data_IF_570004396095
#
_entry.id   IF_570004396095
#
_cell.length_a   1.000
_cell.length_b   1.000
_cell.length_c   1.000
_cell.angle_alpha   90.00
_cell.angle_beta   90.00
_cell.angle_gamma   90.00
#
_symmetry.space_group_name_H-M   'P 1'
#
loop_
_entity.id
_entity.type
_entity.pdbx_description
1 polymer ?
#
# COMPACT_ATOMS: atom_id res chain seq x y z
N UNK A 1 -12.26 -16.09 4.33
CA UNK A 1 -13.45 -16.84 4.49
C UNK A 1 -14.55 -16.36 4.39
N UNK A 2 -14.76 -14.44 4.14
CA UNK A 2 -16.30 -13.57 3.58
C UNK A 2 -16.44 -13.96 2.00
N UNK A 3 -15.76 -14.61 0.86
CA UNK A 3 -15.49 -14.28 -0.41
C UNK A 3 -16.92 -15.52 -0.42
N UNK A 4 -17.25 -15.18 -1.47
CA UNK A 4 -18.56 -16.28 -1.89
C UNK A 4 -18.08 -17.30 -2.73
N UNK A 5 -17.00 -16.99 -3.70
CA UNK A 5 -16.62 -17.86 -4.43
C UNK A 5 -15.23 -18.88 -3.24
N UNK A 6 -14.72 -19.70 -3.87
CA UNK A 6 -13.73 -21.00 -3.31
C UNK A 6 -12.26 -20.57 -4.53
N UNK A 7 -11.62 -20.80 -3.74
CA UNK A 7 -10.27 -20.90 -5.08
C UNK A 7 -10.32 -22.88 -5.66
N UNK A 8 -9.77 -22.93 -6.97
CA UNK A 8 -10.24 -24.37 -7.54
C UNK A 8 -9.62 -25.35 -6.38
N UNK A 9 -8.68 -25.00 -5.72
CA UNK A 9 -8.54 -26.39 -4.59
C UNK A 9 -9.53 -26.52 -3.74
N UNK A 10 -10.59 -25.74 -3.68
CA UNK A 10 -11.84 -25.69 -2.79
C UNK A 10 -11.45 -25.46 -1.21
N UNK A 11 -10.31 -25.15 -1.36
CA UNK A 11 -9.99 -24.64 0.42
C UNK A 11 -10.31 -23.28 0.19
N UNK A 12 -11.12 -22.44 1.42
CA UNK A 12 -11.81 -20.95 1.36
C UNK A 12 -10.57 -19.97 2.09
N UNK A 13 -9.61 -20.72 3.30
CA UNK A 13 -8.28 -19.93 3.20
C UNK A 13 -7.10 -19.53 2.43
N UNK A 14 -7.19 -20.40 1.08
CA UNK A 14 -6.46 -19.75 0.06
C UNK A 14 -6.92 -18.52 -0.68
N UNK A 15 -6.04 -17.52 -0.24
CA UNK A 15 -6.51 -16.05 -1.46
C UNK A 15 -6.95 -16.33 -2.91
N UNK A 16 -7.78 -15.30 -2.83
CA UNK A 16 -8.56 -15.51 -4.21
C UNK A 16 -8.99 -14.12 -4.52
N UNK A 17 -8.55 -13.72 -5.82
CA UNK A 17 -8.99 -12.35 -6.26
C UNK A 17 -9.30 -12.56 -7.98
N UNK A 18 -9.44 -11.68 -8.70
CA UNK A 18 -10.22 -11.76 -9.90
C UNK A 18 -9.12 -10.49 -10.47
N UNK A 19 -8.43 -11.18 -12.04
CA UNK A 19 -7.49 -10.10 -12.44
C UNK A 19 -8.84 -8.88 -12.85
N UNK A 20 -8.00 -7.62 -12.20
CA UNK A 20 -8.97 -6.51 -12.69
C UNK A 20 -9.53 -5.78 -14.10
N UNK A 21 -8.79 -6.33 -14.87
CA UNK A 21 -8.58 -5.48 -16.19
C UNK A 21 -9.38 -6.76 -17.57
N UNK A 22 -9.73 -7.82 -17.32
CA UNK A 22 -10.12 -8.92 -17.66
C UNK A 22 -11.38 -8.57 -17.63
N UNK A 23 -12.34 -8.98 -19.14
CA UNK A 23 -13.72 -8.88 -19.36
C UNK A 23 -14.41 -10.20 -20.05
N UNK A 24 -15.09 -10.64 -19.84
CA UNK A 24 -15.61 -11.89 -20.86
C UNK A 24 -16.04 -11.39 -22.58
N UNK A 25 -16.12 -12.29 -23.12
CA UNK A 25 -16.65 -12.34 -24.44
C UNK A 25 -17.37 -13.99 -24.19
N UNK A 26 -18.18 -13.50 -24.28
CA UNK A 26 -19.39 -14.70 -24.49
C UNK A 26 -20.22 -15.57 -25.68
N UNK A 27 -19.48 -14.39 -27.20
CA UNK A 27 -19.82 -14.60 -28.20
C UNK A 27 -19.40 -15.96 -28.86
N UNK A 28 -18.83 -16.55 -27.69
CA UNK A 28 -18.62 -18.38 -28.50
C UNK A 28 -18.82 -19.40 -27.61
N UNK A 29 -19.85 -19.09 -26.54
CA UNK A 29 -20.44 -19.63 -25.88
C UNK A 29 -21.92 -20.43 -26.16
N UNK A 30 -22.48 -19.99 -27.58
CA UNK A 30 -23.53 -20.66 -27.77
C UNK A 30 -24.65 -20.14 -27.20
N UNK A 31 -24.83 -19.37 -26.28
CA UNK A 31 -25.73 -19.38 -25.66
C UNK A 31 -27.37 -18.54 -26.39
N UNK A 32 -28.36 -18.48 -26.09
CA UNK A 32 -28.98 -17.63 -26.58
C UNK A 32 -30.14 -16.67 -25.44
N UNK A 33 -29.30 -16.44 -24.46
CA UNK A 33 -29.93 -16.03 -23.19
C UNK A 33 -28.43 -15.21 -22.51
N UNK A 34 -28.36 -14.13 -21.85
CA UNK A 34 -27.68 -14.13 -20.75
C UNK A 34 -27.22 -15.03 -19.85
N UNK A 35 -25.90 -15.35 -19.89
CA UNK A 35 -25.41 -16.54 -18.98
C UNK A 35 -25.08 -15.42 -17.44
N UNK A 36 -25.71 -16.05 -16.42
CA UNK A 36 -25.52 -15.84 -15.24
C UNK A 36 -23.94 -15.73 -14.80
N UNK A 37 -23.14 -15.17 -13.95
CA UNK A 37 -21.68 -14.78 -13.64
C UNK A 37 -20.83 -15.95 -13.33
N UNK A 38 -21.73 -16.89 -12.97
CA UNK A 38 -20.75 -18.14 -12.45
C UNK A 38 -20.62 -19.05 -13.70
N UNK A 39 -21.78 -19.18 -14.66
CA UNK A 39 -21.54 -19.78 -15.89
C UNK A 39 -20.47 -18.72 -16.69
N UNK A 40 -20.98 -17.44 -16.81
CA UNK A 40 -20.03 -16.49 -17.87
C UNK A 40 -18.37 -16.75 -17.00
N UNK A 41 -17.75 -17.03 -16.01
CA UNK A 41 -16.70 -17.12 -15.35
C UNK A 41 -15.78 -18.61 -15.52
N UNK A 42 -16.76 -19.59 -16.29
CA UNK A 42 -16.07 -20.63 -16.84
C UNK A 42 -16.04 -20.54 -18.18
N UNK A 43 -17.39 -20.15 -19.13
CA UNK A 43 -17.94 -20.64 -20.21
C UNK A 43 -16.83 -19.64 -21.41
N UNK A 44 -17.04 -18.13 -20.96
CA UNK A 44 -17.07 -16.77 -21.49
C UNK A 44 -15.22 -17.32 -21.60
N UNK A 45 -14.67 -16.49 -22.81
CA UNK A 45 -13.35 -16.67 -22.99
C UNK A 45 -13.22 -14.99 -22.56
N UNK A 46 -12.02 -14.96 -21.59
CA UNK A 46 -11.85 -13.48 -21.12
C UNK A 46 -10.71 -12.86 -22.15
N UNK A 47 -10.45 -11.58 -21.94
CA UNK A 47 -9.63 -10.59 -22.32
C UNK A 47 -8.97 -9.05 -21.58
N UNK A 48 -7.95 -9.36 -21.82
CA UNK A 48 -7.47 -7.41 -21.01
C UNK A 48 -8.00 -6.36 -21.90
N UNK A 49 -8.30 -5.88 -20.98
CA UNK A 49 -8.51 -4.02 -21.57
C UNK A 49 -7.80 -3.09 -20.37
N UNK A 50 -6.93 -3.01 -20.63
CA UNK A 50 -5.91 -2.08 -19.54
C UNK A 50 -6.81 -0.74 -19.26
N UNK A 51 -6.68 -0.82 -18.10
CA UNK A 51 -7.53 0.59 -17.16
C UNK A 51 -9.25 0.22 -16.61
N UNK A 52 -9.55 -0.70 -18.03
CA UNK A 52 -10.93 -0.39 -17.47
C UNK A 52 -11.37 -1.78 -16.40
N UNK A 53 -11.80 -1.77 -15.07
CA UNK A 53 -11.90 -2.31 -14.04
C UNK A 53 -13.53 -3.18 -14.43
N UNK A 54 -13.35 -4.40 -14.57
CA UNK A 54 -14.44 -5.78 -14.24
C UNK A 54 -14.73 -5.74 -12.69
N UNK A 55 -16.64 -5.39 -13.06
CA UNK A 55 -16.87 -5.13 -11.36
C UNK A 55 -16.75 -6.41 -11.04
N UNK A 56 -16.69 -7.16 -11.72
CA UNK A 56 -16.78 -8.90 -10.97
C UNK A 56 -16.16 -8.79 -9.65
N UNK A 57 -14.86 -8.51 -10.09
CA UNK A 57 -13.61 -8.34 -9.20
C UNK A 57 -13.91 -7.99 -7.88
N UNK A 58 -15.47 -7.22 -7.43
CA UNK A 58 -15.82 -7.26 -5.96
C UNK A 58 -16.88 -8.31 -5.10
N UNK A 59 -16.87 -9.60 -6.56
CA UNK A 59 -17.76 -10.42 -5.82
C UNK A 59 -16.80 -11.63 -4.86
N UNK A 60 -15.44 -11.70 -5.73
CA UNK A 60 -14.16 -11.80 -4.67
C UNK A 60 -13.03 -11.52 -4.48
N UNK A 61 -13.16 -10.51 -3.11
CA UNK A 61 -12.64 -9.17 -2.68
C UNK A 61 -11.53 -9.62 -1.37
N UNK A 62 -10.86 -10.35 -1.94
CA UNK A 62 -9.91 -10.53 -0.68
C UNK A 62 -9.26 -9.54 -1.14
N UNK A 63 -8.46 -8.60 -2.09
CA UNK A 63 -7.60 -7.61 -1.96
C UNK A 63 -8.44 -6.09 -1.30
N UNK A 64 -9.45 -6.07 -1.72
CA UNK A 64 -10.09 -5.44 -0.70
C UNK A 64 -10.39 -4.95 0.54
N UNK A 65 -10.53 -6.94 0.90
CA UNK A 65 -10.14 -7.08 2.58
C UNK A 65 -8.89 -6.81 3.26
N UNK A 66 -8.12 -7.38 2.45
CA UNK A 66 -6.82 -7.00 2.61
C UNK A 66 -6.09 -5.71 3.00
N UNK A 67 -6.55 -4.72 2.09
CA UNK A 67 -6.42 -3.45 2.22
C UNK A 67 -6.85 -2.67 3.58
N UNK A 68 -8.34 -2.98 3.66
CA UNK A 68 -8.65 -2.74 4.63
C UNK A 68 -8.28 -3.23 6.28
N UNK A 69 -7.86 -4.52 6.04
CA UNK A 69 -6.74 -4.70 7.00
C UNK A 69 -5.78 -4.46 7.44
N UNK A 70 -4.76 -4.07 6.24
CA UNK A 70 -3.71 -3.64 6.65
C UNK A 70 -3.59 -1.61 7.00
N UNK A 71 -4.69 -1.04 6.55
CA UNK A 71 -5.11 -0.20 6.88
C UNK A 71 -5.22 0.06 8.45
N UNK A 72 -6.23 -0.76 8.42
CA UNK A 72 -6.57 -1.21 10.20
C UNK A 72 -5.41 -1.33 11.00
N UNK A 73 -4.50 -2.45 10.86
CA UNK A 73 -3.88 -2.58 11.51
C UNK A 73 -2.47 -1.59 11.89
N UNK A 74 -2.05 -1.08 10.97
CA UNK A 74 -0.85 0.53 11.03
C UNK A 74 -1.92 1.87 11.29
N UNK A 75 -3.38 1.97 11.13
CA UNK A 75 -3.56 3.10 11.62
C UNK A 75 -3.96 2.80 13.33
N UNK A 76 -4.51 1.89 13.90
CA UNK A 76 -4.60 1.23 14.93
C UNK A 76 -3.28 1.10 15.89
N UNK A 77 -2.36 1.16 14.79
CA UNK A 77 -1.22 0.81 15.94
C UNK A 77 -0.61 2.29 16.14
N UNK A 78 -0.84 3.25 15.17
CA UNK A 78 -0.46 4.57 15.52
C UNK A 78 -1.24 5.14 16.53
N UNK A 79 -2.35 5.23 16.31
CA UNK A 79 -3.39 5.72 17.32
C UNK A 79 -3.27 4.97 18.83
N UNK A 80 -2.65 4.11 19.30
CA UNK A 80 -2.51 3.58 20.22
C UNK A 80 -0.81 4.04 20.24
N UNK A 81 -0.03 4.33 19.82
CA UNK A 81 1.05 5.22 20.19
C UNK A 81 1.21 6.41 20.47
N UNK A 82 0.44 7.40 20.09
CA UNK A 82 -0.29 8.54 20.13
C UNK A 82 -0.98 8.74 21.39
N UNK A 83 -1.73 8.12 21.49
CA UNK A 83 -3.00 8.46 22.55
C UNK A 83 -2.70 7.34 23.99
N UNK A 84 -2.24 6.31 23.96
CA UNK A 84 -1.59 5.18 24.53
C UNK A 84 -2.95 4.29 25.15
N UNK A 85 -4.25 4.43 24.29
CA UNK A 85 -5.32 3.95 24.77
C UNK A 85 -5.27 2.11 24.02
N UNK A 86 -5.39 1.49 25.07
CA UNK A 86 -5.09 0.10 24.61
C UNK A 86 -5.96 -0.68 23.60
N UNK A 87 -7.63 0.12 23.24
CA UNK A 87 -8.56 -0.33 22.24
C UNK A 87 -7.98 -0.38 21.17
N UNK A 88 -6.39 0.00 20.94
CA UNK A 88 -6.33 0.11 19.48
C UNK A 88 -5.23 -0.81 19.10
N UNK A 89 -4.23 -0.74 20.04
CA UNK A 89 -3.67 -2.33 20.21
C UNK A 89 -4.29 -3.43 20.02
N UNK A 90 -5.01 -3.52 21.02
CA UNK A 90 -6.00 -5.18 20.81
C UNK A 90 -6.31 -5.05 19.57
N UNK A 91 -7.15 -4.23 18.88
CA UNK A 91 -7.98 -3.98 17.51
C UNK A 91 -7.10 -4.59 16.71
N UNK A 92 -5.51 -3.66 16.73
CA UNK A 92 -4.52 -4.36 15.59
C UNK A 92 -4.15 -5.90 15.50
N UNK A 93 -3.88 -6.70 16.99
CA UNK A 93 -3.75 -7.50 17.32
C UNK A 93 -4.65 -8.52 16.79
N UNK A 94 -6.05 -8.29 17.00
CA UNK A 94 -7.25 -9.28 16.18
C UNK A 94 -6.74 -9.23 14.97
N UNK A 95 -6.69 -7.88 14.19
CA UNK A 95 -6.57 -8.20 13.23
C UNK A 95 -6.01 -8.98 12.47
N UNK A 96 -5.13 -8.82 13.49
CA UNK A 96 -3.30 -10.10 12.53
C UNK A 96 -3.97 -11.25 13.05
N UNK A 97 -4.21 -11.65 14.24
CA UNK A 97 -4.49 -13.32 14.48
C UNK A 97 -5.68 -13.45 13.67
N UNK A 98 -6.83 -12.35 13.02
CA UNK A 98 -7.75 -13.20 12.43
C UNK A 98 -7.24 -13.56 11.11
N UNK A 99 -6.50 -12.51 10.55
CA UNK A 99 -6.25 -12.71 8.97
C UNK A 99 -4.86 -13.67 9.12
N UNK A 100 -3.96 -14.00 10.06
CA UNK A 100 -2.28 -14.63 9.46
C UNK A 100 -2.94 -16.43 10.42
N UNK A 101 -3.36 -16.08 11.27
CA UNK A 101 -2.74 -16.86 12.70
C UNK A 101 -4.31 -17.49 13.15
N UNK A 102 -5.42 -17.50 13.36
CA UNK A 102 -6.92 -18.14 13.60
C UNK A 102 -6.91 -19.16 13.23
N UNK A 103 -7.12 -20.42 12.83
CA UNK A 103 -7.31 -21.28 12.29
C UNK A 103 -8.58 -21.56 11.36
N UNK A 104 -9.64 -20.54 11.74
CA UNK A 104 -10.70 -21.06 11.52
C UNK A 104 -11.12 -19.50 10.19
N UNK A 105 -9.48 -18.49 10.14
CA UNK A 105 -9.82 -17.56 9.13
C UNK A 105 -8.91 -17.48 8.67
N UNK A 106 -7.43 -17.91 8.80
CA UNK A 106 -5.95 -17.46 8.65
C UNK A 106 -6.21 -17.78 6.99
N UNK A 107 -5.26 -16.88 6.48
CA UNK A 107 -4.76 -17.10 4.99
C UNK A 107 -3.99 -17.94 4.97
N UNK A 108 -4.06 -19.31 3.77
CA UNK A 108 -3.43 -19.84 3.83
C UNK A 108 -1.81 -19.08 3.21
N UNK A 109 -0.22 -19.41 3.53
CA UNK A 109 0.62 -18.35 3.35
C UNK A 109 1.42 -18.37 1.76
N UNK A 110 0.93 -18.24 0.55
CA UNK A 110 0.92 -17.87 -0.64
C UNK A 110 -0.42 -17.09 -1.42
N UNK A 111 0.02 -17.05 -2.74
CA UNK A 111 -1.33 -15.91 -3.47
C UNK A 111 -1.16 -16.91 -4.96
N UNK A 112 -1.43 -18.23 -4.39
CA UNK A 112 -1.13 -19.44 -5.75
C UNK A 112 -2.27 -18.50 -6.63
N UNK A 113 -3.60 -18.36 -6.29
CA UNK A 113 -4.82 -17.94 -7.16
C UNK A 113 -4.92 -15.78 -6.83
N UNK A 114 -4.29 -15.86 -6.58
CA UNK A 114 -4.47 -13.72 -6.75
C UNK A 114 -4.66 -13.16 -8.02
N UNK A 115 -5.44 -12.30 -8.50
CA UNK A 115 -5.77 -12.14 -9.93
C UNK A 115 -5.72 -13.21 -10.44
N UNK A 116 -6.69 -14.01 -10.97
CA UNK A 116 -7.09 -15.28 -11.42
C UNK A 116 -7.93 -14.99 -12.79
N UNK A 117 -7.72 -15.73 -13.81
CA UNK A 117 -8.24 -15.67 -15.54
C UNK A 117 -9.29 -16.40 -14.84
N UNK A 118 -10.43 -15.25 -15.04
CA UNK A 118 -11.92 -15.99 -15.46
C UNK A 118 -11.15 -16.87 -16.82
N UNK A 119 -12.68 -17.68 -17.19
CA UNK A 119 -12.49 -18.08 -18.11
C UNK A 119 -12.55 -20.14 -18.26
N UNK A 120 -12.35 -20.85 -19.46
CA UNK A 120 -12.65 -22.43 -18.86
C UNK A 120 -11.09 -23.14 -19.05
N UNK A 121 -10.34 -22.11 -19.35
CA UNK A 121 -8.75 -22.51 -19.31
C UNK A 121 -8.18 -22.37 -17.59
N UNK A 122 -8.87 -20.92 -16.83
CA UNK A 122 -8.95 -20.23 -15.89
C UNK A 122 -8.03 -21.20 -14.15
N UNK A 123 -7.31 -21.80 -14.22
CA UNK A 123 -7.02 -22.70 -13.26
C UNK A 123 -5.80 -22.16 -12.35
N UNK A 124 -5.48 -21.31 -12.34
CA UNK A 124 -4.32 -20.28 -11.04
C UNK A 124 -4.09 -18.89 -11.19
N UNK A 125 -3.38 -18.70 -10.56
CA UNK A 125 -3.64 -16.82 -10.61
C UNK A 125 -2.71 -16.28 -11.33
N UNK A 126 -1.79 -14.99 -11.33
CA UNK A 126 -0.89 -14.32 -12.41
C UNK A 126 -0.20 -13.84 -11.45
N UNK A 127 1.02 -13.78 -11.94
CA UNK A 127 2.21 -12.90 -11.19
C UNK A 127 1.56 -11.73 -10.81
N UNK A 128 0.72 -10.69 -11.51
CA UNK A 128 0.44 -9.19 -11.37
C UNK A 128 -0.21 -9.72 -10.17
N UNK A 129 -1.23 -10.42 -9.34
CA UNK A 129 -1.70 -10.61 -8.37
C UNK A 129 -0.53 -10.66 -6.91
N UNK A 130 0.50 -10.47 -7.32
CA UNK A 130 1.82 -10.11 -6.05
C UNK A 130 1.03 -8.41 -5.55
N UNK A 131 0.70 -7.65 -6.79
CA UNK A 131 0.51 -6.53 -6.30
C UNK A 131 -1.04 -6.22 -5.43
N UNK A 132 -1.71 -7.30 -5.04
CA UNK A 132 -2.86 -7.48 -4.37
C UNK A 132 -1.97 -7.34 -2.83
N UNK A 133 -1.40 -7.35 -2.88
CA UNK A 133 -0.17 -7.43 -1.38
C UNK A 133 0.68 -6.29 -1.34
N UNK A 134 0.16 -5.31 -2.25
CA UNK A 134 1.16 -3.86 -2.40
C UNK A 134 1.52 -3.02 -1.09
N UNK A 135 0.36 -3.44 0.01
CA UNK A 135 0.20 -3.05 1.46
C UNK A 135 1.08 -3.45 2.13
N UNK A 136 1.83 -4.69 2.01
CA UNK A 136 2.82 -5.65 3.23
C UNK A 136 3.45 -4.43 3.94
N UNK A 137 4.35 -3.50 3.15
CA UNK A 137 5.02 -2.74 3.65
C UNK A 137 4.52 -1.63 5.13
N UNK A 138 3.27 -1.40 4.67
CA UNK A 138 2.54 -1.09 5.57
C UNK A 138 1.93 -1.43 6.58
N UNK A 139 1.39 -2.52 6.34
CA UNK A 139 0.99 -4.12 7.68
C UNK A 139 2.04 -4.12 8.65
N UNK A 140 3.53 -4.38 7.61
CA UNK A 140 4.70 -4.66 9.11
C UNK A 140 4.84 -3.54 9.69
N UNK A 141 4.77 -2.48 9.16
CA UNK A 141 5.12 -1.13 10.00
C UNK A 141 4.31 -1.10 11.39
N UNK A 142 2.85 -1.13 11.11
CA UNK A 142 1.76 -1.75 12.06
C UNK A 142 2.65 -2.64 13.42
N UNK A 143 2.73 -3.61 13.27
CA UNK A 143 3.42 -4.77 13.34
C UNK A 143 4.61 -4.40 14.35
N UNK A 144 5.38 -3.81 13.77
CA UNK A 144 6.79 -2.76 14.09
C UNK A 144 6.67 -2.08 15.25
N UNK A 145 5.71 -0.52 14.95
CA UNK A 145 4.98 -0.35 15.69
C UNK A 145 4.80 -0.76 17.43
N UNK A 146 3.62 -1.77 17.57
CA UNK A 146 3.49 -2.63 18.56
C UNK A 146 4.61 -3.37 19.17
N UNK A 147 5.29 -3.94 18.42
CA UNK A 147 6.65 -4.67 19.05
C UNK A 147 7.42 -3.85 19.47
N UNK A 148 8.15 -2.73 19.28
CA UNK A 148 8.84 -1.75 19.96
C UNK A 148 8.56 -1.19 20.61
N UNK A 149 7.32 -0.46 20.81
CA UNK A 149 6.49 -0.08 22.01
C UNK A 149 6.00 -0.95 23.08
N UNK A 150 6.29 -2.32 22.82
CA UNK A 150 6.14 -3.28 24.07
C UNK A 150 4.04 -3.34 24.02
N UNK A 151 3.78 -3.27 23.50
CA UNK A 151 2.05 -3.85 23.41
C UNK A 151 1.95 -4.69 23.95
N UNK A 152 1.23 -4.61 25.33
CA UNK A 152 0.50 -5.66 26.00
C UNK A 152 -0.38 -6.82 24.87
N UNK A 153 -1.00 -6.17 24.13
CA UNK A 153 -2.01 -7.11 23.59
C UNK A 153 -1.00 -7.77 21.95
N UNK A 154 0.67 -7.40 21.96
CA UNK A 154 1.56 -8.28 20.89
C UNK A 154 2.31 -9.43 21.74
N UNK A 155 1.49 -10.18 21.74
CA UNK A 155 1.77 -11.34 23.28
C UNK A 155 3.11 -12.13 22.56
N UNK A 156 3.77 -13.05 23.43
CA UNK A 156 4.86 -13.51 22.40
C UNK A 156 4.66 -14.58 21.61
N UNK A 157 3.42 -15.57 22.31
CA UNK A 157 2.34 -16.44 21.33
C UNK A 157 2.03 -15.75 20.02
N UNK A 158 1.22 -14.23 19.67
CA UNK A 158 1.23 -13.45 18.22
C UNK A 158 2.34 -13.56 17.16
N UNK A 159 3.23 -12.87 18.67
CA UNK A 159 4.84 -12.96 17.81
C UNK A 159 5.68 -13.91 17.00
N UNK A 160 5.33 -15.31 17.56
CA UNK A 160 6.03 -16.44 17.03
C UNK A 160 5.05 -16.80 16.18
N UNK A 161 3.63 -16.89 15.93
CA UNK A 161 2.79 -17.74 14.95
C UNK A 161 2.95 -16.91 13.54
N UNK A 162 3.13 -15.38 14.07
CA UNK A 162 3.02 -14.26 12.90
C UNK A 162 4.24 -14.41 12.73
N UNK A 163 5.08 -14.62 12.86
CA UNK A 163 6.68 -14.94 12.21
C UNK A 163 6.99 -16.25 11.50
N UNK A 164 6.13 -17.33 11.54
CA UNK A 164 5.95 -18.44 11.49
C UNK A 164 5.41 -18.88 10.06
N UNK A 165 3.97 -17.39 10.24
CA UNK A 165 3.15 -17.57 8.98
C UNK A 165 3.86 -16.72 7.91
N UNK A 166 4.50 -15.87 8.41
CA UNK A 166 5.83 -15.04 7.34
C UNK A 166 6.96 -15.76 6.67
N UNK A 167 7.87 -16.83 7.55
CA UNK A 167 8.76 -17.26 7.24
C UNK A 167 8.18 -18.22 6.09
N UNK A 168 6.99 -19.50 6.34
CA UNK A 168 6.26 -19.69 5.23
C UNK A 168 5.84 -19.12 3.82
N UNK A 169 5.28 -17.63 3.96
CA UNK A 169 4.97 -16.76 2.63
C UNK A 169 6.59 -16.77 2.12
N UNK A 170 7.35 -16.18 2.99
CA UNK A 170 8.74 -16.11 2.73
C UNK A 170 9.28 -17.05 1.31
N UNK A 171 9.18 -17.93 1.94
CA UNK A 171 9.44 -19.61 1.30
C UNK A 171 8.57 -19.60 -0.30
N UNK A 172 6.89 -19.47 -0.17
CA UNK A 172 6.62 -19.50 -1.27
C UNK A 172 7.17 -18.12 -2.31
N UNK A 173 7.61 -17.37 -2.12
CA UNK A 173 7.65 -15.67 -2.55
C UNK A 173 8.87 -15.93 -2.89
N UNK A 174 9.73 -16.67 -2.49
CA UNK A 174 11.16 -16.91 -3.27
C UNK A 174 11.58 -17.91 -3.94
N UNK A 175 10.66 -18.98 -3.92
CA UNK A 175 10.84 -19.83 -4.85
C UNK A 175 9.28 -20.17 -6.19
N UNK A 176 8.26 -19.55 -5.89
CA UNK A 176 7.01 -19.73 -6.73
C UNK A 176 7.59 -18.72 -7.67
N UNK A 177 7.19 -20.25 -8.87
CA UNK A 177 6.98 -19.51 -10.48
C UNK A 177 6.34 -18.32 -10.80
N UNK A 178 5.27 -17.92 -9.97
CA UNK A 178 4.38 -17.27 -10.14
C UNK A 178 4.73 -15.93 -9.53
N UNK A 179 5.25 -15.86 -8.55
CA UNK A 179 6.29 -14.50 -7.64
C UNK A 179 7.28 -14.38 -8.63
N UNK A 180 8.11 -15.59 -9.00
CA UNK A 180 9.35 -15.13 -9.98
C UNK A 180 9.14 -14.22 -11.17
N UNK A 181 7.68 -14.28 -11.64
CA UNK A 181 7.19 -13.59 -12.94
C UNK A 181 6.76 -11.95 -12.50
N UNK A 182 6.69 -11.78 -11.34
CA UNK A 182 6.36 -10.38 -10.87
C UNK A 182 8.00 -9.68 -10.18
N UNK A 183 8.88 -10.71 -9.72
CA UNK A 183 10.10 -10.34 -9.21
C UNK A 183 11.18 -9.51 -10.54
N UNK A 184 10.50 -10.35 -11.66
CA UNK A 184 11.71 -9.63 -12.56
C UNK A 184 10.59 -8.40 -13.87
N UNK A 185 9.08 -8.42 -13.39
CA UNK A 185 8.71 -7.60 -13.81
C UNK A 185 9.54 -6.04 -14.30
N UNK A 186 9.84 -5.14 -14.90
CA UNK A 186 10.13 -4.22 -15.29
C UNK A 186 9.57 -3.11 -15.10
N UNK A 187 8.81 -2.60 -14.98
CA UNK A 187 7.86 -1.76 -14.61
C UNK A 187 7.38 -2.00 -12.95
N UNK A 188 5.97 -0.98 -12.38
CA UNK A 188 5.71 -1.00 -11.28
C UNK A 188 5.87 -2.03 -10.44
N UNK A 189 5.33 -3.30 -10.90
CA UNK A 189 5.11 -4.57 -10.06
C UNK A 189 6.45 -5.19 -10.11
N UNK A 190 7.38 -5.13 -10.60
CA UNK A 190 8.57 -5.42 -9.98
C UNK A 190 8.94 -4.36 -9.08
N UNK A 191 8.78 -3.39 -8.93
CA UNK A 191 8.68 -2.46 -7.54
C UNK A 191 8.17 -2.22 -6.25
N UNK A 192 6.91 -2.70 -6.14
CA UNK A 192 6.06 -3.28 -5.04
C UNK A 192 6.78 -4.81 -4.28
N UNK A 193 6.84 -5.75 -5.73
CA UNK A 193 7.60 -6.87 -5.19
C UNK A 193 8.76 -6.65 -3.97
N UNK A 194 9.69 -5.79 -4.24
CA UNK A 194 10.49 -5.46 -3.51
C UNK A 194 10.00 -4.49 -2.49
N UNK A 195 9.34 -4.03 -2.08
CA UNK A 195 8.50 -3.52 -1.30
C UNK A 195 8.25 -4.82 -0.43
N UNK A 196 7.45 -5.64 -0.73
CA UNK A 196 6.66 -7.01 -0.37
C UNK A 196 7.61 -7.56 0.86
N UNK A 197 8.38 -7.95 -0.63
CA UNK A 197 9.87 -8.74 0.25
C UNK A 197 10.81 -8.58 1.51
N UNK A 198 11.18 -7.20 1.50
CA UNK A 198 11.97 -6.48 2.57
C UNK A 198 11.46 -6.07 3.28
N UNK A 199 10.20 -5.89 3.41
CA UNK A 199 9.34 -5.42 4.62
C UNK A 199 9.38 -6.88 5.26
N UNK A 200 8.79 -7.86 4.47
CA UNK A 200 8.43 -9.09 5.39
C UNK A 200 10.18 -9.75 5.99
N UNK A 201 11.65 -9.70 5.01
CA UNK A 201 12.62 -10.39 5.71
C UNK A 201 12.77 -8.88 6.79
N UNK A 202 12.55 -7.80 6.90
CA UNK A 202 12.62 -7.18 8.37
C UNK A 202 12.12 -7.47 8.99
N UNK A 203 10.86 -7.69 8.42
CA UNK A 203 9.46 -8.23 9.69
C UNK A 203 10.13 -9.66 10.79
N UNK A 204 10.86 -10.80 10.72
CA UNK A 204 11.42 -11.83 10.68
C UNK A 204 12.69 -11.52 11.13
N UNK A 205 13.30 -10.33 11.19
CA UNK A 205 14.60 -10.20 11.51
C UNK A 205 15.18 -10.80 10.75
N UNK A 206 15.52 -11.35 9.31
CA UNK A 206 16.25 -11.59 8.53
C UNK A 206 17.18 -9.77 7.91
N UNK A 207 17.35 -8.91 8.73
CA UNK A 207 18.04 -7.56 8.19
C UNK A 207 19.32 -8.03 7.21
N UNK A 208 20.08 -9.03 6.72
CA UNK A 208 20.53 -8.94 5.74
C UNK A 208 20.12 -9.37 4.48
N UNK A 209 19.06 -10.33 4.31
CA UNK A 209 18.09 -10.30 3.45
C UNK A 209 17.98 -9.17 2.59
N UNK A 210 17.19 -8.37 4.02
CA UNK A 210 16.13 -7.43 3.73
C UNK A 210 17.23 -6.43 2.96
N UNK A 211 18.43 -6.09 3.20
CA UNK A 211 19.77 -5.22 3.01
C UNK A 211 19.93 -5.86 1.36
N UNK A 212 20.12 -6.73 1.20
CA UNK A 212 20.84 -7.08 -0.21
C UNK A 212 19.42 -7.57 -1.46
N UNK A 213 18.39 -7.41 -0.55
CA UNK A 213 17.06 -7.62 -1.44
C UNK A 213 16.92 -5.98 -1.83
N UNK A 214 16.99 -5.00 -1.00
CA UNK A 214 17.11 -3.65 -1.13
C UNK A 214 17.88 -3.10 -2.38
N UNK A 215 19.16 -3.60 -1.67
CA UNK A 215 20.50 -2.98 -2.43
C UNK A 215 19.97 -3.50 -4.47
N UNK A 216 19.68 -5.28 -4.32
CA UNK A 216 19.23 -5.51 -5.57
C UNK A 216 18.61 -4.45 -6.72
N UNK A 217 17.10 -4.46 -6.28
CA UNK A 217 16.06 -3.58 -6.62
C UNK A 217 17.18 -1.93 -7.28
N UNK A 218 17.77 -1.88 -6.35
CA UNK A 218 18.06 -0.28 -6.78
C UNK A 218 19.89 -0.92 -7.97
N UNK A 219 19.86 -2.21 -7.68
CA UNK A 219 21.38 -2.41 -9.25
C UNK A 219 20.40 -2.45 -10.22
N UNK A 220 19.28 -3.10 -10.15
CA UNK A 220 18.66 -3.99 -11.15
C UNK A 220 17.39 -3.28 -11.96
N UNK A 221 16.60 -3.71 -11.46
CA UNK A 221 15.01 -3.06 -11.77
C UNK A 221 14.96 -1.83 -12.15
N UNK A 222 15.04 -1.17 -10.58
CA UNK A 222 15.45 0.41 -10.83
C UNK A 222 16.26 0.73 -11.76
N UNK A 223 16.92 0.52 -12.24
CA UNK A 223 18.36 0.67 -13.31
C UNK A 223 17.26 1.75 -14.60
N UNK A 224 16.47 1.31 -14.89
CA UNK A 224 16.00 1.06 -16.27
C UNK A 224 14.19 1.77 -15.92
N UNK A 225 13.86 2.12 -15.19
CA UNK A 225 12.26 3.06 -14.57
C UNK A 225 12.21 4.22 -15.09
N UNK A 226 13.50 4.92 -14.79
CA UNK A 226 13.30 6.44 -14.82
C UNK A 226 14.49 7.12 -15.68
N UNK A 227 13.89 7.65 -17.09
CA UNK A 227 14.85 8.21 -17.86
C UNK A 227 15.25 9.52 -17.49
N UNK A 228 16.16 10.00 -18.29
CA UNK A 228 16.94 11.29 -18.01
C UNK A 228 16.29 12.74 -17.31
N UNK A 229 14.85 13.03 -17.97
CA UNK A 229 14.26 14.08 -18.08
C UNK A 229 12.60 13.46 -16.68
N UNK A 230 13.33 12.43 -16.32
CA UNK A 230 11.97 11.95 -15.00
C UNK A 230 10.40 11.38 -15.54
N UNK A 231 10.31 10.85 -16.40
CA UNK A 231 9.78 9.92 -17.16
C UNK A 231 9.95 8.72 -16.78
N UNK A 232 9.07 7.96 -16.91
CA UNK A 232 8.89 6.55 -16.41
C UNK A 232 8.46 5.34 -17.46
N UNK A 233 9.15 5.25 -18.57
CA UNK A 233 8.53 5.12 -20.02
C UNK A 233 7.77 3.81 -20.11
N UNK A 234 7.56 2.74 -19.05
CA UNK A 234 7.13 1.75 -19.06
C UNK A 234 5.22 2.12 -18.24
N UNK A 235 5.38 3.20 -17.81
CA UNK A 235 4.20 3.66 -16.74
C UNK A 235 3.42 4.47 -18.32
N UNK A 236 4.04 5.44 -18.88
CA UNK A 236 3.81 6.36 -19.81
C UNK A 236 2.80 5.72 -20.80
N UNK A 237 3.50 4.58 -21.19
CA UNK A 237 2.38 3.78 -22.17
C UNK A 237 1.18 3.13 -21.75
N UNK A 238 0.90 3.40 -20.37
CA UNK A 238 -0.31 2.64 -20.11
C UNK A 238 -1.59 3.63 -20.29
N UNK A 239 -2.92 2.91 -20.24
CA UNK A 239 -4.07 3.74 -20.56
C UNK A 239 -4.13 4.69 -19.31
N UNK A 240 -3.59 4.83 -18.29
CA UNK A 240 -3.94 5.94 -17.06
C UNK A 240 -2.57 6.47 -17.20
N UNK A 241 -1.62 7.09 -17.32
CA UNK A 241 -0.19 7.10 -17.31
C UNK A 241 0.14 8.17 -16.03
N UNK A 242 -0.43 8.99 -15.79
CA UNK A 242 -0.71 9.89 -14.91
C UNK A 242 -0.27 9.30 -13.38
N UNK A 243 -1.89 8.16 -13.13
CA UNK A 243 -1.83 6.97 -12.05
C UNK A 243 -1.00 6.30 -12.31
N UNK A 244 -0.12 5.65 -13.24
CA UNK A 244 0.69 4.91 -13.27
C UNK A 244 2.40 5.50 -12.52
N UNK A 245 2.67 6.61 -13.42
CA UNK A 245 3.75 7.57 -12.84
C UNK A 245 3.49 7.60 -11.08
N UNK A 246 2.58 7.99 -10.71
CA UNK A 246 2.34 8.68 -9.45
C UNK A 246 2.69 6.74 -8.31
N UNK A 247 1.79 6.23 -8.73
CA UNK A 247 1.66 4.26 -8.13
C UNK A 247 3.36 3.98 -8.28
N UNK A 248 3.79 4.20 -9.33
CA UNK A 248 5.54 3.53 -8.81
C UNK A 248 6.01 4.52 -8.47
N UNK A 249 6.18 5.43 -8.23
CA UNK A 249 7.14 7.04 -7.65
C UNK A 249 6.59 6.42 -5.85
N UNK A 250 5.48 6.17 -5.54
CA UNK A 250 5.24 5.88 -4.71
C UNK A 250 6.11 4.48 -4.19
N UNK A 251 6.40 3.63 -4.46
CA UNK A 251 6.87 2.60 -4.77
C UNK A 251 8.86 2.30 -4.20
N UNK A 252 9.09 3.38 -5.16
CA UNK A 252 10.23 3.88 -5.17
C UNK A 252 11.08 4.35 -4.26
N UNK A 253 10.16 5.44 -3.45
CA UNK A 253 9.67 6.09 -2.20
C UNK A 253 9.52 5.29 -1.06
N UNK A 254 9.22 4.24 -1.47
CA UNK A 254 9.11 3.06 -0.13
C UNK A 254 10.40 2.39 -0.09
N UNK A 255 10.62 1.58 -1.42
CA UNK A 255 12.16 1.19 -1.35
C UNK A 255 13.03 2.15 -0.85
N UNK A 256 13.36 3.05 -1.08
CA UNK A 256 14.29 4.24 -0.64
C UNK A 256 14.35 4.70 1.01
N UNK A 257 13.13 4.31 1.48
CA UNK A 257 12.84 5.01 3.12
C UNK A 257 13.25 2.81 3.53
N UNK A 258 12.65 1.94 3.23
CA UNK A 258 13.30 0.77 3.36
C UNK A 258 15.06 0.90 3.40
N UNK A 259 15.80 1.42 2.79
CA UNK A 259 16.93 1.72 2.59
C UNK A 259 17.31 2.28 3.57
N UNK A 260 16.82 3.45 3.59
CA UNK A 260 16.91 4.44 5.38
C UNK A 260 16.90 3.40 6.39
N UNK A 261 15.96 2.81 6.62
CA UNK A 261 15.63 2.09 7.66
C UNK A 261 16.45 1.05 8.16
N UNK A 262 17.19 0.48 6.94
CA UNK A 262 18.80 -0.61 6.77
C UNK A 262 20.05 0.50 7.17
N UNK A 263 19.89 1.55 7.05
CA UNK A 263 20.85 2.36 7.07
C UNK A 263 21.83 2.54 5.84
N UNK A 264 20.95 2.20 5.01
CA UNK A 264 21.23 2.41 3.38
C UNK A 264 20.99 3.93 2.89
N UNK A 265 21.52 4.89 2.12
CA UNK A 265 21.18 5.68 1.15
C UNK A 265 20.76 5.39 -0.15
N UNK A 266 19.53 5.26 -0.74
CA UNK A 266 19.35 4.94 -2.21
C UNK A 266 18.67 6.18 -2.68
N UNK A 267 18.05 7.30 -2.27
CA UNK A 267 17.48 8.16 -3.15
C UNK A 267 18.28 9.21 -4.04
N UNK A 268 19.70 9.17 -3.89
CA UNK A 268 20.59 9.91 -4.79
C UNK A 268 20.88 8.63 -5.64
N UNK A 269 20.45 7.74 -5.84
CA UNK A 269 20.49 6.81 -6.84
C UNK A 269 20.51 7.03 -8.04
N UNK A 270 21.12 6.90 -9.30
CA UNK A 270 20.75 7.77 -10.42
C UNK A 270 20.57 6.15 -11.53
N UNK A 271 19.76 6.26 -12.21
CA UNK A 271 19.37 5.22 -13.45
C UNK A 271 20.16 5.31 -14.01
N UNK A 272 20.42 3.95 -15.66
CA UNK A 272 20.95 4.52 -16.45
C UNK A 272 21.04 5.69 -17.42
N UNK A 273 19.66 6.40 -17.35
CA UNK A 273 19.78 6.63 -18.10
C UNK A 273 19.88 8.68 -17.49
N UNK A 274 20.02 8.54 -16.26
CA UNK A 274 20.66 9.39 -15.42
C UNK A 274 19.41 10.09 -14.69
N UNK A 275 18.55 9.11 -14.73
CA UNK A 275 16.95 9.70 -13.74
C UNK A 275 17.34 9.54 -12.50
N UNK A 276 16.51 10.20 -11.84
CA UNK A 276 16.01 9.59 -10.40
C UNK A 276 14.89 9.59 -9.30
N UNK A 277 14.33 9.19 -8.30
CA UNK A 277 13.36 9.73 -7.62
C UNK A 277 12.65 11.20 -7.30
N UNK A 278 13.48 12.56 -7.33
CA UNK A 278 13.49 13.63 -7.39
C UNK A 278 12.84 14.20 -8.98
N UNK A 279 13.77 13.68 -9.97
CA UNK A 279 13.23 13.38 -10.94
C UNK A 279 12.14 12.86 -11.62
N UNK A 280 11.77 11.79 -11.11
CA UNK A 280 10.29 11.21 -11.09
C UNK A 280 9.21 11.77 -10.59
N UNK A 281 9.47 12.56 -9.38
CA UNK A 281 8.08 13.67 -9.08
C UNK A 281 8.23 14.99 -9.56
N UNK A 282 9.25 15.35 -10.10
CA UNK A 282 9.28 16.85 -10.85
C UNK A 282 8.54 16.62 -12.31
N UNK A 283 8.55 15.49 -12.84
CA UNK A 283 8.44 15.38 -14.14
C UNK A 283 6.82 15.19 -13.62
N UNK A 284 6.63 14.05 -12.42
CA UNK A 284 4.61 13.87 -12.27
C UNK A 284 4.17 15.33 -12.09
N UNK A 285 4.80 15.97 -11.42
CA UNK A 285 4.14 17.38 -10.64
C UNK A 285 3.74 18.49 -12.47
N UNK A 286 4.14 18.34 -13.41
CA UNK A 286 4.22 19.29 -14.38
C UNK A 286 3.36 18.41 -15.28
N UNK A 287 2.55 17.23 -15.14
CA UNK A 287 1.60 16.60 -16.01
C UNK A 287 0.43 17.21 -16.07
N UNK A 288 -0.18 17.28 -17.47
CA UNK A 288 -1.29 17.98 -17.43
C UNK A 288 -2.15 16.77 -16.82
N UNK A 289 -2.82 16.90 -16.25
CA UNK A 289 -4.42 16.10 -15.91
C UNK A 289 -5.46 16.08 -17.18
N UNK A 290 -5.27 15.10 -17.59
CA UNK A 290 -6.47 14.56 -18.40
C UNK A 290 -7.76 14.33 -17.47
N UNK A 291 -8.25 15.20 -17.11
CA UNK A 291 -9.76 14.90 -16.22
C UNK A 291 -10.74 14.33 -16.85
N UNK A 292 -10.85 13.96 -17.92
CA UNK A 292 -11.72 13.45 -19.16
C UNK A 292 -11.83 12.25 -19.36
N UNK A 293 -10.22 11.39 -19.36
CA UNK A 293 -10.00 10.06 -19.78
C UNK A 293 -9.81 9.17 -18.30
N UNK A 294 -10.35 9.48 -16.77
CA UNK A 294 -9.77 9.13 -16.07
C UNK A 294 -8.30 8.79 -15.36
N UNK A 295 -7.65 9.47 -16.05
CA UNK A 295 -5.72 9.56 -15.91
C UNK A 295 -5.60 10.01 -14.16
N UNK A 296 -5.98 9.30 -13.25
CA UNK A 296 -5.83 9.40 -12.27
C UNK A 296 -6.50 10.14 -11.62
N UNK A 297 -6.80 10.84 -10.57
CA UNK A 297 -7.49 12.06 -9.80
C UNK A 297 -5.66 12.27 -9.02
N UNK A 298 -5.44 13.91 -8.81
CA UNK A 298 -4.21 14.73 -8.68
C UNK A 298 -3.45 14.13 -7.46
N UNK A 299 -4.65 13.62 -6.51
CA UNK A 299 -3.99 13.55 -5.03
C UNK A 299 -2.97 12.27 -5.23
N UNK A 300 -3.21 11.06 -5.84
CA UNK A 300 -2.29 10.15 -6.05
C UNK A 300 -1.06 10.24 -5.49
N UNK A 301 -0.57 11.41 -6.68
CA UNK A 301 1.15 11.97 -5.83
C UNK A 301 1.50 12.66 -4.87
N UNK A 302 0.66 13.41 -4.13
CA UNK A 302 0.80 14.38 -2.97
C UNK A 302 1.28 13.49 -1.99
N UNK A 303 1.71 12.03 -1.28
CA UNK A 303 1.92 11.29 -0.45
C UNK A 303 3.23 11.52 -1.10
N UNK A 304 3.65 10.69 -2.11
CA UNK A 304 4.93 10.82 -2.35
C UNK A 304 6.32 12.18 -3.24
N UNK A 305 5.12 13.17 -3.55
CA UNK A 305 5.27 14.31 -3.38
C UNK A 305 5.85 15.28 -2.05
N UNK A 306 4.81 14.88 -0.73
CA UNK A 306 5.49 15.09 0.03
C UNK A 306 6.69 14.25 0.95
N UNK A 307 7.10 13.28 0.41
CA UNK A 307 8.16 12.46 0.57
C UNK A 307 9.54 13.02 0.32
N UNK A 308 9.63 13.28 -1.19
CA UNK A 308 10.43 14.02 -1.87
C UNK A 308 10.48 15.08 -1.10
N UNK A 309 9.71 15.97 -1.32
CA UNK A 309 10.48 17.66 -1.07
C UNK A 309 10.83 17.28 0.85
N UNK A 310 10.13 16.47 1.39
CA UNK A 310 11.04 16.35 3.05
C UNK A 310 12.15 15.51 2.75
N UNK A 311 12.53 14.47 1.73
CA UNK A 311 14.01 13.74 1.91
C UNK A 311 15.10 15.23 1.06
N UNK A 312 14.64 15.74 -0.09
CA UNK A 312 15.73 16.66 -1.03
C UNK A 312 15.42 17.91 -0.33
N UNK A 313 14.30 18.74 0.05
CA UNK A 313 13.87 19.80 0.56
C UNK A 313 13.44 20.44 -0.57
N UNK A 314 12.93 21.78 -0.38
CA UNK A 314 12.27 22.67 -1.30
C UNK A 314 12.71 23.89 -1.19
N UNK A 315 13.96 24.31 -1.63
CA UNK A 315 14.44 25.77 -1.18
C UNK A 315 13.60 26.64 -2.50
N UNK A 316 13.15 26.27 -3.78
CA UNK A 316 12.56 26.96 -4.29
C UNK A 316 11.45 27.01 -4.74
N UNK A 317 10.54 26.50 -2.89
CA UNK A 317 9.24 26.58 -3.01
C UNK A 317 8.02 25.55 -4.03
N UNK A 318 8.98 24.73 -4.79
CA UNK A 318 8.31 24.28 -6.23
C UNK A 318 7.40 23.15 -5.29
N UNK A 319 7.51 22.31 -4.40
CA UNK A 319 6.45 20.99 -4.44
C UNK A 319 5.34 21.86 -3.13
N UNK A 320 5.98 22.66 -2.70
CA UNK A 320 4.91 23.29 -1.42
C UNK A 320 3.69 24.30 -2.26
N UNK A 321 4.14 24.97 -3.39
CA UNK A 321 3.51 25.89 -4.41
C UNK A 321 2.64 24.56 -4.89
N UNK A 322 2.79 23.45 -5.55
CA UNK A 322 2.61 22.54 -6.55
C UNK A 322 0.85 21.86 -5.09
N UNK A 323 1.72 21.78 -3.91
CA UNK A 323 0.65 21.24 -2.75
C UNK A 323 -0.29 22.37 -2.59
N UNK A 324 0.03 23.62 -2.08
CA UNK A 324 -1.10 24.68 -1.98
C UNK A 324 -2.22 25.23 -2.86
N UNK A 325 -1.46 24.90 -4.15
CA UNK A 325 -2.17 24.77 -5.73
C UNK A 325 -3.23 23.72 -5.74
N UNK A 326 -2.97 22.39 -5.20
CA UNK A 326 -3.77 21.03 -5.66
C UNK A 326 -4.74 20.49 -4.84
N UNK A 327 -3.87 20.85 -2.97
CA UNK A 327 -4.93 20.39 -2.05
C UNK A 327 -5.11 21.82 -1.18
N UNK A 328 -6.72 21.92 -0.98
CA UNK A 328 -6.97 22.75 0.14
C UNK A 328 -6.87 22.91 1.50
N UNK A 329 -6.81 21.78 2.07
CA UNK A 329 -6.32 21.23 3.23
C UNK A 329 -4.80 20.96 3.39
N UNK A 330 -4.17 20.75 2.60
CA UNK A 330 -2.55 20.93 2.77
C UNK A 330 -3.09 22.54 3.73
N UNK A 331 -1.74 22.51 4.93
CA UNK A 331 -0.45 21.33 5.44
C UNK A 331 -1.69 20.05 6.51
N UNK A 332 -3.23 20.29 6.64
CA UNK A 332 -3.42 19.51 7.48
C UNK A 332 -3.86 17.96 7.35
N UNK A 333 -3.27 17.56 6.47
CA UNK A 333 -3.42 16.00 5.79
C UNK A 333 -2.69 15.29 6.01
N UNK A 334 -2.86 14.07 6.50
CA UNK A 334 -1.75 12.79 7.08
C UNK A 334 -0.55 12.85 6.72
N UNK A 335 -0.35 12.54 5.09
CA UNK A 335 0.01 12.80 4.46
C UNK A 335 1.32 13.82 4.76
N UNK A 336 1.21 14.85 5.43
CA UNK A 336 1.65 15.98 5.46
C UNK A 336 2.53 15.53 6.68
N UNK A 337 1.80 14.97 8.07
CA UNK A 337 2.64 14.88 9.22
C UNK A 337 3.79 13.81 8.86
N UNK A 338 2.98 12.87 8.26
CA UNK A 338 4.29 11.61 8.23
C UNK A 338 5.71 12.32 7.26
N UNK A 339 5.37 13.09 5.84
CA UNK A 339 6.31 13.10 5.72
C UNK A 339 7.63 14.87 6.10
N UNK A 340 7.94 14.41 7.27
CA UNK A 340 8.58 15.62 7.98
C UNK A 340 10.37 15.03 7.37
N UNK A 341 11.23 16.73 7.62
CA UNK A 341 10.56 17.75 7.23
C UNK A 341 10.10 18.57 6.07
N UNK A 342 9.10 18.96 5.61
CA UNK A 342 8.38 19.38 5.03
C UNK A 342 8.00 20.74 5.17
N UNK A 343 8.82 21.77 4.15
CA UNK A 343 8.38 23.28 4.34
C UNK A 343 6.47 23.06 4.41
N UNK A 344 5.92 24.09 4.90
CA UNK A 344 4.49 24.61 5.07
C UNK A 344 4.15 25.67 4.00
N UNK A 345 4.83 26.17 3.50
CA UNK A 345 4.69 27.52 2.83
C UNK A 345 4.47 28.82 3.31
N UNK A 346 4.81 28.96 5.01
CA UNK A 346 3.99 29.83 5.81
C UNK A 346 2.48 29.62 5.77
N UNK A 347 1.91 28.74 5.52
CA UNK A 347 0.61 28.27 6.02
C UNK A 347 0.46 27.71 7.13
N UNK A 348 -0.33 28.14 8.09
CA UNK A 348 -0.26 27.74 9.41
C UNK A 348 -0.57 26.22 9.45
N UNK A 349 0.28 25.64 10.13
CA UNK A 349 -0.35 23.76 10.16
C UNK A 349 -1.56 24.24 11.14
N UNK A 350 -2.50 23.16 10.72
CA UNK A 350 -3.98 23.08 11.92
C UNK A 350 -3.22 22.50 12.75
N UNK A 351 -3.65 23.15 14.24
CA UNK A 351 -3.25 22.55 15.93
C UNK A 351 -4.30 21.80 15.56
N UNK A 352 -3.81 20.50 15.93
CA UNK A 352 -4.94 19.04 15.91
C UNK A 352 -5.32 19.67 17.23
N UNK A 353 -6.55 19.66 17.34
CA UNK A 353 -7.62 20.08 18.50
C UNK A 353 -8.15 18.65 18.78
N UNK A 354 -8.12 18.09 20.07
CA UNK A 354 -8.52 17.42 20.34
C UNK A 354 -9.83 16.34 20.13
N UNK A 355 -10.63 17.44 19.27
CA UNK A 355 -11.59 16.86 18.64
C UNK A 355 -11.26 17.02 17.76
N UNK A 356 -11.28 15.77 16.90
CA UNK A 356 -10.60 15.59 15.45
C UNK A 356 -12.28 16.58 14.95
N UNK A 357 -12.14 16.26 13.24
CA UNK A 357 -13.21 17.16 12.94
C UNK A 357 -14.61 16.46 12.37
N UNK A 358 -15.21 17.34 13.18
CA UNK A 358 -16.74 16.78 12.98
C UNK A 358 -17.24 16.92 12.05
N UNK A 359 -17.67 15.32 11.37
CA UNK A 359 -17.93 15.30 10.65
C UNK A 359 -19.70 16.02 10.29
N UNK A 360 -20.34 16.78 9.55
CA UNK A 360 -21.41 17.01 9.81
C UNK A 360 -22.23 15.94 9.91
N UNK A 361 -22.75 15.51 11.26
CA UNK A 361 -23.92 14.21 11.09
C UNK A 361 -25.47 14.87 10.92
N UNK A 362 -25.76 14.05 10.53
CA UNK A 362 -27.01 14.15 9.54
C UNK A 362 -28.62 14.67 10.85
N UNK A 363 -29.22 15.43 10.93
CA UNK A 363 -29.67 16.47 11.90
C UNK A 363 -30.31 15.41 12.40
N UNK A 364 -30.67 15.03 13.76
CA UNK A 364 -31.39 14.49 14.75
C UNK A 364 -31.49 15.48 15.88
N UNK A 365 -32.88 16.13 15.59
CA UNK A 365 -33.07 16.72 17.49
C UNK A 365 -33.33 15.85 18.66
N UNK A 366 -32.32 16.51 19.75
CA UNK A 366 -32.42 16.33 21.10
C UNK A 366 -31.39 17.44 21.94
N UNK A 367 -32.26 17.84 23.19
CA UNK A 367 -31.17 18.78 23.97
C UNK A 367 -30.40 18.28 24.85
N UNK A 368 -29.92 19.18 25.87
CA UNK A 368 -29.33 19.76 26.99
C UNK A 368 -28.67 18.45 27.77
N UNK A 369 -27.07 18.94 28.03
CA UNK A 369 -26.55 19.64 28.29
C UNK A 369 -25.62 19.38 29.68
N UNK A 370 -24.63 19.82 29.71
CA UNK A 370 -23.88 20.20 30.97
C UNK A 370 -22.27 19.35 30.85
N UNK A 371 -21.36 20.83 31.23
CA UNK A 371 -19.66 20.41 31.00
C UNK A 371 -18.96 20.19 32.40
N UNK A 372 -18.12 19.02 32.30
CA UNK A 372 -17.16 19.72 33.09
C UNK A 372 -16.08 18.83 32.61
N UNK A 373 -14.62 20.24 32.47
CA UNK A 373 -13.24 19.99 32.41
C UNK A 373 -12.43 18.70 32.84
N UNK A 374 -11.54 18.37 32.84
CA UNK A 374 -10.13 18.44 33.79
C UNK A 374 -8.91 17.30 32.80
N UNK A 375 -7.99 17.94 32.59
CA UNK A 375 -6.95 17.93 32.25
C UNK A 375 -6.28 16.19 31.69
N UNK A 376 -4.87 16.50 30.62
CA UNK A 376 -3.79 15.91 30.81
C UNK A 376 -3.18 17.21 29.30
N UNK A 377 -2.55 18.20 29.65
CA UNK A 377 -1.74 18.36 28.98
C UNK A 377 -0.09 18.33 29.59
N UNK A 378 0.57 17.62 29.11
CA UNK A 378 2.01 17.05 29.86
C UNK A 378 2.77 16.03 29.38
N UNK A 379 2.39 15.38 28.21
CA UNK A 379 2.85 13.71 28.24
C UNK A 379 3.69 13.89 26.58
N UNK A 380 3.48 15.10 25.45
CA UNK A 380 3.51 15.32 24.30
C UNK A 380 4.74 15.36 23.56
N UNK A 381 5.86 15.56 25.06
CA UNK A 381 6.97 16.32 24.17
C UNK A 381 8.34 15.77 24.53
N UNK A 382 8.46 14.42 25.04
CA UNK A 382 9.46 13.74 25.43
C UNK A 382 9.76 12.23 25.04
N UNK A 383 8.97 12.02 24.12
CA UNK A 383 9.26 10.33 23.90
C UNK A 383 8.94 10.48 22.08
N UNK A 384 9.79 11.22 21.57
CA UNK A 384 8.95 11.26 19.72
C UNK A 384 10.00 11.42 19.26
N UNK A 385 11.56 11.57 19.02
CA UNK A 385 12.33 12.15 18.58
C UNK A 385 12.56 10.45 17.91
N UNK A 386 12.91 9.48 18.50
CA UNK A 386 13.61 8.19 17.87
C UNK A 386 12.57 7.19 17.65
N UNK A 387 11.30 7.49 17.69
CA UNK A 387 10.03 6.71 17.66
C UNK A 387 9.17 7.09 16.46
N UNK A 388 9.46 8.69 15.99
CA UNK A 388 9.03 9.25 14.83
C UNK A 388 9.87 8.82 13.84
N UNK A 389 11.40 8.70 14.00
CA UNK A 389 12.33 8.70 12.80
C UNK A 389 12.40 7.40 12.31
N UNK A 390 11.75 6.23 13.13
CA UNK A 390 12.23 4.87 13.21
C UNK A 390 10.89 4.11 12.14
N UNK A 391 9.83 5.20 11.90
CA UNK A 391 8.54 4.34 11.36
C UNK A 391 7.55 4.98 10.20
N UNK A 392 7.98 6.14 9.81
CA UNK A 392 7.02 6.71 9.01
C UNK A 392 7.37 6.67 7.10
N UNK A 393 7.90 5.03 6.96
CA UNK A 393 8.65 4.44 5.80
C UNK A 393 7.83 4.56 4.84
N UNK A 394 6.61 4.08 4.92
CA UNK A 394 5.74 2.97 4.23
C UNK A 394 4.37 3.50 4.13
N UNK A 395 3.74 4.90 3.67
CA UNK A 395 2.86 5.58 3.61
C UNK A 395 2.26 5.98 2.50
N UNK A 396 0.68 5.66 2.13
CA UNK A 396 0.33 6.21 0.72
C UNK A 396 -0.41 5.10 -0.45
N UNK A 397 0.29 4.19 -0.37
CA UNK A 397 -0.71 3.36 -1.14
C UNK A 397 -1.07 2.02 -0.85
#
# INVERSE_FOLDING_TARGET
>A
MNKSVTAPTGNKHDYLSWAPYYWPNCTGAGNTTVLPPAQMWVQCQYYDRDGMFNPDRLDVNNTGDFEAMSDAVFYNALAWVLTGSGNYSANAANYVNTWFINPATSQTPNLEYAQMHRGPDGQIGDHTGMLDFKQMAKLTSGILILRNGKSPDWTDDLNTQMNNWTTTYLSWLTSSPIAHGEWIAPNNHGTYFYNQLASLQILVGDTAGAINTTQQYFSEQYMDQIDATGEQPLEAVRTHPYHYRCYNLAAMVTNARIGNYLGLDFWNTSTKAGGNIQKAADFAIQQPLNTTDGDGPIWECYPSVAAVAANYGDPDGKYAAFMANADNLYPAEPYFLFNQPFSDSNLAAATPTADGPVTPSAKTSGASGRSSSGFVSGCFAMMLPSLLTLFFSLMDY
#
